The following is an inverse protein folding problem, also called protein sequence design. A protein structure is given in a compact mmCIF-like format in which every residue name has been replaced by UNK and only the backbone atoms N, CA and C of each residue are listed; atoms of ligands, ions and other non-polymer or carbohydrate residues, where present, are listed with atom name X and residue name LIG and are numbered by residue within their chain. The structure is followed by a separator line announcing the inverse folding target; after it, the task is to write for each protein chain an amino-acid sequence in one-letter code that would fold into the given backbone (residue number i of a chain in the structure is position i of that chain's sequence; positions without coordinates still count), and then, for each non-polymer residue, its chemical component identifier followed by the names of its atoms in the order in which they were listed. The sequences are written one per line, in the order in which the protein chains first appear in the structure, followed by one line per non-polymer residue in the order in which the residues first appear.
data_IF_921866929279
#
_entry.id   IF_921866929279
#
_cell.length_a   1.000
_cell.length_b   1.000
_cell.length_c   1.000
_cell.angle_alpha   90.00
_cell.angle_beta   90.00
_cell.angle_gamma   90.00
#
_symmetry.space_group_name_H-M   'P 1'
#
loop_
_entity.id
_entity.type
_entity.pdbx_description
1 polymer ?
#
# COMPACT_ATOMS: atom_id res chain seq x y z
N UNK A 1 -14.29 26.15 -18.65
CA UNK A 1 -12.55 25.99 -19.37
C UNK A 1 -12.22 24.89 -17.83
N UNK A 2 -12.31 24.13 -18.03
CA UNK A 2 -11.44 22.82 -17.07
C UNK A 2 -10.06 23.74 -16.77
N UNK A 3 -9.80 24.12 -15.48
CA UNK A 3 -8.56 24.29 -15.01
C UNK A 3 -8.02 22.79 -15.12
N UNK A 4 -6.74 23.13 -15.97
CA UNK A 4 -5.93 21.84 -15.76
C UNK A 4 -4.46 22.38 -14.47
N UNK A 5 -5.39 22.33 -13.29
CA UNK A 5 -4.31 22.44 -12.66
C UNK A 5 -3.75 20.75 -12.59
N UNK A 6 -2.39 20.56 -12.57
CA UNK A 6 -2.00 19.50 -12.00
C UNK A 6 -1.61 18.72 -11.11
N UNK A 7 -2.59 17.55 -10.55
CA UNK A 7 -3.08 17.21 -9.79
C UNK A 7 -1.60 16.40 -9.41
N UNK A 8 -1.20 16.55 -7.66
CA UNK A 8 0.15 16.11 -7.44
C UNK A 8 -0.43 14.78 -6.55
N UNK A 9 0.55 13.86 -5.93
CA UNK A 9 0.22 13.18 -4.97
C UNK A 9 1.10 12.58 -4.09
N UNK A 10 0.35 12.35 -2.29
CA UNK A 10 0.76 11.78 -1.58
C UNK A 10 0.93 10.71 -1.57
N UNK A 11 2.25 9.55 -1.55
CA UNK A 11 2.19 8.22 -1.65
C UNK A 11 2.55 7.33 -0.49
N UNK A 12 2.18 6.89 -0.37
CA UNK A 12 1.90 6.05 0.88
C UNK A 12 2.51 4.61 1.15
N UNK A 13 3.59 4.50 1.83
CA UNK A 13 4.09 2.55 1.91
C UNK A 13 3.29 1.87 2.68
N UNK A 14 3.80 0.58 3.09
CA UNK A 14 2.54 -0.38 3.58
C UNK A 14 2.55 -0.38 4.92
N UNK A 15 1.04 0.22 5.24
CA UNK A 15 0.62 -0.11 6.44
C UNK A 15 -0.02 -0.93 7.04
N UNK A 16 0.16 -2.17 7.42
CA UNK A 16 -0.25 -3.30 8.19
C UNK A 16 -0.94 -2.87 9.09
N UNK A 17 -2.06 -2.25 9.24
CA UNK A 17 -2.79 -1.86 10.43
C UNK A 17 -2.53 -0.83 11.50
N UNK A 18 -1.41 -0.27 10.90
CA UNK A 18 -0.60 0.75 11.65
C UNK A 18 -1.52 2.39 11.77
N UNK A 19 -2.68 2.02 12.67
CA UNK A 19 -3.77 3.24 11.91
C UNK A 19 -3.26 4.74 12.87
N UNK A 20 -2.81 4.46 14.07
CA UNK A 20 -2.02 5.82 14.56
C UNK A 20 -1.28 6.51 13.92
N UNK A 21 -0.05 5.86 13.16
CA UNK A 21 1.18 6.46 12.44
C UNK A 21 0.39 6.82 10.77
N UNK A 22 -0.44 5.71 10.86
CA UNK A 22 -1.30 6.37 9.33
C UNK A 22 -1.87 8.13 9.34
N UNK A 23 -2.82 7.76 10.72
CA UNK A 23 -3.17 9.07 10.98
C UNK A 23 -1.79 10.60 11.52
N UNK A 24 -0.95 9.81 11.98
CA UNK A 24 -0.05 10.98 12.22
C UNK A 24 0.84 11.03 10.65
N UNK A 25 1.35 10.55 10.30
CA UNK A 25 1.57 11.07 8.64
C UNK A 25 0.61 11.19 7.71
N UNK A 26 -0.41 11.23 8.05
CA UNK A 26 -1.70 12.09 6.76
C UNK A 26 -1.61 13.67 7.46
N UNK A 27 -1.43 13.53 8.93
CA UNK A 27 -1.79 15.02 9.83
C UNK A 27 -0.12 15.87 9.21
N UNK A 28 1.44 15.10 8.89
CA UNK A 28 2.08 15.63 8.94
C UNK A 28 2.76 16.23 7.50
N UNK A 29 1.49 15.34 6.45
CA UNK A 29 1.21 15.73 5.32
C UNK A 29 0.36 17.20 4.81
N UNK A 30 -0.54 17.13 6.20
CA UNK A 30 -1.19 18.54 5.94
C UNK A 30 -3.10 18.04 5.58
N UNK A 31 -3.13 16.94 5.54
CA UNK A 31 -4.50 16.17 6.26
C UNK A 31 -5.13 16.68 7.37
N UNK A 32 -6.43 16.55 7.20
CA UNK A 32 -7.06 16.51 9.03
C UNK A 32 -7.96 15.40 8.54
N UNK A 33 -8.02 14.46 9.64
CA UNK A 33 -8.93 13.80 9.98
C UNK A 33 -10.20 13.75 10.63
N UNK A 34 -11.43 13.46 10.36
CA UNK A 34 -12.23 13.27 11.54
C UNK A 34 -12.31 11.89 11.85
N UNK A 35 -12.03 11.56 13.58
CA UNK A 35 -11.44 10.29 13.83
C UNK A 35 -12.90 9.63 14.37
N UNK A 36 -13.67 10.50 14.77
CA UNK A 36 -15.68 9.70 14.97
C UNK A 36 -15.92 8.66 13.91
N UNK A 37 -15.81 9.71 12.67
CA UNK A 37 -16.59 8.99 11.27
C UNK A 37 -15.51 8.24 10.59
N UNK A 38 -13.88 8.32 11.04
CA UNK A 38 -13.26 7.48 10.18
C UNK A 38 -12.74 7.98 9.13
N UNK A 39 -12.97 9.45 8.57
CA UNK A 39 -12.96 9.63 7.25
C UNK A 39 -11.91 11.11 7.34
N UNK A 40 -11.14 11.22 6.07
CA UNK A 40 -10.25 12.47 5.34
C UNK A 40 -11.26 13.63 5.22
N UNK A 41 -11.04 14.55 6.54
CA UNK A 41 -12.20 15.59 6.62
C UNK A 41 -11.61 16.92 5.65
N UNK A 42 -10.39 17.25 5.40
CA UNK A 42 -9.50 18.13 4.58
C UNK A 42 -8.32 17.54 4.04
N UNK A 43 -8.43 17.90 2.94
CA UNK A 43 -6.96 17.42 1.98
C UNK A 43 -6.31 18.48 1.73
N UNK A 44 -4.96 18.74 1.32
CA UNK A 44 -3.94 20.15 1.04
C UNK A 44 -4.36 19.80 -0.54
N UNK A 45 -4.57 21.42 -1.16
CA UNK A 45 -4.98 21.94 -2.44
C UNK A 45 -4.56 20.75 -3.50
N UNK A 46 -5.23 20.13 -3.99
CA UNK A 46 -4.59 20.01 -5.90
C UNK A 46 -3.89 18.32 -5.41
N UNK A 47 -4.22 17.52 -3.67
CA UNK A 47 -3.20 16.37 -3.29
C UNK A 47 -4.35 15.41 -3.23
N UNK A 48 -3.73 14.13 -3.86
CA UNK A 48 -4.56 12.76 -3.85
C UNK A 48 -3.67 11.89 -3.15
N UNK A 49 -4.32 11.04 -2.42
CA UNK A 49 -3.41 10.38 -1.39
C UNK A 49 -3.20 9.33 -2.14
N UNK A 50 -1.96 8.00 -2.47
CA UNK A 50 -2.30 7.00 -3.46
C UNK A 50 -1.52 6.14 -1.95
N UNK A 51 -1.84 4.76 -1.99
CA UNK A 51 -1.80 3.75 -1.12
C UNK A 51 -1.15 2.65 -2.27
N UNK A 52 0.44 2.00 -1.81
CA UNK A 52 0.59 1.14 -2.74
C UNK A 52 0.47 -0.43 -1.89
N UNK A 53 -0.62 -0.33 -1.32
CA UNK A 53 -0.97 -1.51 -1.21
C UNK A 53 -0.77 -2.31 0.75
N UNK A 54 -1.34 -3.69 0.68
CA UNK A 54 -0.59 -4.00 1.98
C UNK A 54 -1.23 -3.22 3.08
N UNK A 55 -2.47 -3.07 3.29
CA UNK A 55 -3.11 -2.31 4.44
C UNK A 55 -3.59 -2.75 5.42
N UNK A 56 -3.53 -4.42 5.34
CA UNK A 56 -4.04 -5.30 6.80
C UNK A 56 -2.85 -6.06 7.01
N UNK A 57 -2.82 -7.07 7.62
CA UNK A 57 -2.38 -7.42 8.93
C UNK A 57 -1.04 -7.72 9.84
N UNK A 58 -0.45 -8.01 10.94
CA UNK A 58 0.25 -7.64 11.61
C UNK A 58 -0.23 -7.04 12.80
N UNK A 59 -0.29 -5.35 12.37
CA UNK A 59 -0.54 -4.88 13.14
C UNK A 59 -1.91 -4.27 13.67
N UNK A 60 -1.92 -3.72 14.86
CA UNK A 60 -3.00 -3.24 15.94
C UNK A 60 -4.36 -2.78 15.30
N UNK A 61 -4.59 -1.94 14.14
CA UNK A 61 -5.77 -1.98 13.76
C UNK A 61 -6.26 -1.97 12.09
N UNK A 62 -6.39 -3.03 11.34
CA UNK A 62 -6.67 -3.35 9.89
C UNK A 62 -7.92 -3.35 9.67
N UNK A 63 -8.85 -3.11 10.62
CA UNK A 63 -10.29 -2.49 10.23
C UNK A 63 -10.28 -0.96 10.09
N UNK A 64 -9.50 -0.53 11.57
CA UNK A 64 -9.68 0.92 10.83
C UNK A 64 -8.92 1.41 9.90
N UNK A 65 -7.72 0.96 9.48
CA UNK A 65 -7.30 1.14 8.25
C UNK A 65 -8.14 1.02 6.80
N UNK A 66 -8.73 0.03 7.07
CA UNK A 66 -9.38 -0.59 5.99
C UNK A 66 -10.58 0.50 5.88
N UNK A 67 -11.30 1.10 6.63
CA UNK A 67 -12.26 1.99 6.46
C UNK A 67 -11.66 3.34 6.39
N UNK A 68 -10.86 3.86 6.74
CA UNK A 68 -9.85 5.13 6.47
C UNK A 68 -9.61 5.49 4.97
N UNK A 69 -9.24 4.29 4.70
CA UNK A 69 -8.89 3.99 3.20
C UNK A 69 -9.82 3.98 1.52
N UNK A 70 -10.54 3.02 2.25
CA UNK A 70 -11.80 2.76 1.47
C UNK A 70 -12.65 4.10 1.45
N UNK A 71 -13.16 4.05 2.61
CA UNK A 71 -13.63 5.97 2.05
C UNK A 71 -13.13 7.28 1.53
N UNK A 72 -11.93 7.21 2.04
CA UNK A 72 -10.99 8.05 0.90
C UNK A 72 -10.94 7.87 -0.37
N UNK A 73 -10.98 6.72 -0.90
CA UNK A 73 -10.98 5.93 -2.31
C UNK A 73 -12.78 5.89 -2.83
N UNK A 74 -13.41 5.89 -1.75
CA UNK A 74 -15.07 6.35 -2.51
C UNK A 74 -15.03 7.77 -2.80
N UNK A 75 -14.56 8.31 -1.94
CA UNK A 75 -14.69 10.17 -1.81
C UNK A 75 -13.72 10.95 -3.03
N UNK A 76 -13.16 10.32 -3.72
CA UNK A 76 -12.18 9.97 -4.53
C UNK A 76 -10.72 11.24 -4.38
N UNK A 77 -10.85 11.13 -2.96
CA UNK A 77 -9.74 11.28 -2.05
C UNK A 77 -8.50 11.07 -2.39
N UNK A 78 -8.26 9.28 -2.40
CA UNK A 78 -7.08 8.57 -2.47
C UNK A 78 -7.49 7.69 -3.73
N UNK A 79 -6.14 6.70 -3.97
CA UNK A 79 -6.23 5.46 -4.80
C UNK A 79 -5.48 4.62 -4.45
N UNK A 80 -5.72 3.48 -4.38
CA UNK A 80 -5.31 2.49 -3.77
C UNK A 80 -4.57 1.61 -4.83
N UNK A 81 -3.69 0.37 -4.61
CA UNK A 81 -3.27 -0.43 -5.44
C UNK A 81 -3.11 -1.80 -4.44
N UNK A 82 -3.87 -2.86 -4.92
CA UNK A 82 -3.55 -4.13 -4.52
C UNK A 82 -2.18 -4.53 -3.64
N UNK A 83 -2.07 -4.88 -2.50
CA UNK A 83 -1.11 -6.23 -1.97
C UNK A 83 -1.09 -6.69 -1.97
N UNK A 84 -0.47 -8.05 -1.83
CA UNK A 84 -0.30 -9.37 -1.47
C UNK A 84 -1.42 -9.82 -0.04
N UNK A 85 -0.78 -9.26 0.95
CA UNK A 85 -1.66 -9.14 2.31
C UNK A 85 -3.25 -9.25 1.83
N UNK A 86 -3.47 -7.83 1.34
CA UNK A 86 -5.10 -7.61 0.90
C UNK A 86 -5.34 -8.02 -0.24
N UNK A 87 -5.15 -9.06 -0.95
CA UNK A 87 -5.58 -10.03 -1.56
C UNK A 87 -6.22 -11.45 -0.98
N UNK A 88 -4.75 -11.64 0.15
CA UNK A 88 -4.95 -12.61 0.86
C UNK A 88 -6.10 -12.67 1.43
N UNK A 89 -6.09 -11.72 2.09
CA UNK A 89 -7.26 -11.03 3.08
C UNK A 89 -8.73 -11.38 2.61
N UNK A 90 -8.81 -10.51 1.01
CA UNK A 90 -10.40 -11.16 0.41
C UNK A 90 -10.63 -12.28 0.18
N UNK A 91 -9.30 -13.36 -0.40
CA UNK A 91 -9.67 -14.90 -0.65
C UNK A 91 -9.90 -15.45 0.61
N UNK A 92 -9.45 -15.51 1.78
CA UNK A 92 -10.18 -15.72 2.93
C UNK A 92 -11.10 -15.77 3.25
N UNK A 93 -11.45 -14.10 3.64
CA UNK A 93 -13.26 -13.59 3.72
C UNK A 93 -14.32 -14.30 2.43
N UNK A 94 -13.70 -14.63 1.54
CA UNK A 94 -14.47 -15.43 0.35
C UNK A 94 -14.70 -16.75 0.31
N UNK A 95 -14.33 -17.28 1.74
CA UNK A 95 -14.29 -18.86 1.86
C UNK A 95 -13.26 -19.86 1.22
N UNK A 96 -12.23 -18.98 0.66
CA UNK A 96 -11.09 -19.86 -0.28
C UNK A 96 -9.98 -20.13 0.97
N UNK A 97 -9.74 -21.31 0.39
CA UNK A 97 -8.76 -22.28 1.05
C UNK A 97 -7.49 -21.20 1.30
N UNK A 98 -6.80 -20.75 2.08
CA UNK A 98 -5.87 -19.74 2.56
C UNK A 98 -5.41 -19.72 3.44
N UNK A 99 -3.88 -20.17 3.53
CA UNK A 99 -2.97 -20.20 4.86
C UNK A 99 -3.16 -19.30 5.87
N UNK A 100 -3.04 -19.45 6.93
CA UNK A 100 -3.39 -18.16 7.97
C UNK A 100 -2.02 -18.02 8.37
N UNK A 101 -1.26 -17.54 7.80
CA UNK A 101 0.33 -17.03 8.13
C UNK A 101 0.67 -15.44 8.18
N UNK A 102 1.28 -14.85 8.25
CA UNK A 102 2.14 -13.74 8.50
C UNK A 102 1.27 -12.71 8.78
N UNK A 103 0.85 -12.88 9.80
CA UNK A 103 -0.19 -11.68 10.51
C UNK A 103 -1.70 -11.24 10.25
N UNK A 104 -1.78 -12.79 9.20
CA UNK A 104 -3.46 -12.82 8.91
C UNK A 104 -4.37 -13.48 9.87
N UNK A 105 -3.80 -13.78 10.64
CA UNK A 105 -4.34 -13.81 11.89
C UNK A 105 -5.19 -13.38 12.91
N UNK A 106 -4.34 -12.17 13.21
CA UNK A 106 -4.22 -10.65 13.52
C UNK A 106 -5.93 -9.94 12.94
N UNK A 107 -5.23 -9.32 11.62
CA UNK A 107 -6.70 -9.12 11.34
C UNK A 107 -7.89 -9.91 11.13
N UNK A 108 -7.81 -11.55 10.95
CA UNK A 108 -9.29 -12.35 11.19
C UNK A 108 -9.89 -12.27 13.05
N UNK A 109 -8.81 -12.23 13.81
CA UNK A 109 -9.51 -11.74 15.14
C UNK A 109 -10.07 -10.50 14.93
N UNK A 110 -9.61 -9.21 14.94
CA UNK A 110 -10.13 -8.06 14.84
C UNK A 110 -11.46 -7.79 14.24
N UNK A 111 -11.16 -8.63 12.85
CA UNK A 111 -12.95 -8.76 12.31
C UNK A 111 -13.82 -10.28 12.48
N UNK A 112 -13.46 -10.40 13.72
CA UNK A 112 -14.24 -11.36 14.29
C UNK A 112 -15.92 -10.99 14.37
N UNK A 113 -15.99 -9.50 15.48
CA UNK A 113 -17.40 -9.10 15.53
C UNK A 113 -17.55 -8.21 14.40
N UNK A 114 -17.41 -8.44 13.02
CA UNK A 114 -17.51 -6.95 12.15
C UNK A 114 -18.89 -7.64 11.43
N UNK A 115 -19.70 -6.85 11.42
CA UNK A 115 -20.91 -6.88 10.69
C UNK A 115 -21.18 -8.35 9.15
N UNK A 116 -21.25 -8.55 9.00
CA UNK A 116 -21.65 -8.87 7.55
C UNK A 116 -21.44 -8.31 6.22
N UNK A 117 -22.36 -7.15 6.34
CA UNK A 117 -22.37 -5.75 5.68
C UNK A 117 -21.15 -5.52 5.35
N UNK A 118 -19.68 -5.08 6.51
CA UNK A 118 -18.64 -4.61 6.30
C UNK A 118 -17.67 -5.78 5.96
N UNK A 119 -17.63 -6.79 6.30
CA UNK A 119 -17.12 -8.02 5.38
C UNK A 119 -17.16 -7.81 3.93
N UNK A 120 -18.26 -7.69 3.37
CA UNK A 120 -19.01 -7.48 1.93
C UNK A 120 -18.42 -6.47 1.52
N UNK A 121 -18.30 -5.70 2.46
CA UNK A 121 -17.72 -4.07 1.96
C UNK A 121 -15.97 -4.12 1.72
N UNK A 122 -15.74 -4.91 2.21
CA UNK A 122 -14.08 -5.00 2.37
C UNK A 122 -13.22 -5.74 0.88
N UNK A 123 -14.51 -7.09 0.94
CA UNK A 123 -14.21 -8.01 -0.13
C UNK A 123 -14.43 -7.54 -1.31
N UNK A 124 -15.53 -6.24 -1.86
CA UNK A 124 -16.04 -5.67 -2.64
C UNK A 124 -14.77 -4.35 -2.93
N UNK A 125 -13.96 -4.01 -2.21
CA UNK A 125 -13.25 -2.51 -1.87
C UNK A 125 -11.82 -3.87 -2.83
N UNK A 126 -11.37 -4.51 -2.07
CA UNK A 126 -9.97 -4.89 -2.63
C UNK A 126 -10.72 -5.29 -3.55
N UNK A 127 -11.41 -6.29 -4.17
CA UNK A 127 -12.00 -6.68 -5.78
C UNK A 127 -11.58 -5.84 -6.55
N UNK A 128 -12.34 -4.51 -6.20
CA UNK A 128 -11.72 -3.63 -7.45
C UNK A 128 -10.58 -2.76 -7.32
N UNK A 129 -9.36 -3.07 -6.49
CA UNK A 129 -8.23 -2.49 -6.38
C UNK A 129 -7.50 -2.93 -7.56
N UNK A 130 -6.76 -1.81 -8.54
CA UNK A 130 -5.66 -2.25 -9.88
C UNK A 130 -4.81 -2.84 -8.96
N UNK A 131 -3.61 -4.04 -9.96
CA UNK A 131 -2.51 -4.11 -9.35
C UNK A 131 -1.33 -3.13 -9.91
N UNK A 132 -1.60 -1.76 -10.38
CA UNK A 132 -1.07 -1.26 -10.67
C UNK A 132 -1.25 0.37 -11.29
N UNK A 133 -1.40 1.19 -10.97
CA UNK A 133 -2.07 2.57 -11.46
C UNK A 133 -0.32 3.47 -12.05
N UNK A 134 -1.00 3.69 -13.43
CA UNK A 134 -0.26 4.79 -14.61
C UNK A 134 -0.76 6.08 -14.53
N UNK A 135 -0.17 7.14 -13.60
CA UNK A 135 -0.58 8.54 -13.07
C UNK A 135 0.70 9.49 -14.24
N UNK A 136 0.13 10.65 -13.39
CA UNK A 136 0.93 11.94 -14.15
C UNK A 136 1.38 11.98 -15.68
N UNK A 137 0.32 11.48 -16.74
CA UNK A 137 0.53 11.06 -18.21
C UNK A 137 1.61 10.02 -18.46
N UNK A 138 1.49 9.05 -17.37
CA UNK A 138 2.86 7.87 -18.25
C UNK A 138 3.98 7.97 -17.18
N UNK A 139 4.46 9.31 -16.23
CA UNK A 139 5.36 9.58 -15.98
C UNK A 139 5.69 8.84 -14.27
N UNK A 140 4.84 8.43 -14.02
CA UNK A 140 4.66 8.06 -12.26
C UNK A 140 3.60 6.54 -12.45
N UNK A 141 4.45 5.32 -11.79
CA UNK A 141 4.10 4.22 -11.84
C UNK A 141 3.89 4.13 -10.27
N UNK A 142 2.53 3.31 -9.59
CA UNK A 142 2.25 2.72 -8.27
C UNK A 142 2.29 1.58 -8.32
N UNK A 143 2.63 0.64 -7.85
CA UNK A 143 2.39 -0.95 -7.57
C UNK A 143 2.90 -1.71 -6.15
N UNK A 144 2.36 -2.40 -5.61
CA UNK A 144 3.00 -2.93 -4.49
C UNK A 144 4.35 -3.79 -4.43
N UNK A 145 4.50 -4.67 -5.35
CA UNK A 145 5.93 -5.45 -5.18
C UNK A 145 6.90 -4.78 -5.91
N UNK A 146 6.40 -3.88 -7.49
CA UNK A 146 7.29 -3.80 -8.67
C UNK A 146 6.43 -4.49 -10.01
N UNK A 147 7.36 -3.40 -11.01
CA UNK A 147 6.86 -3.70 -12.27
C UNK A 147 7.57 -3.67 -13.14
N UNK A 148 7.58 -4.33 -14.08
CA UNK A 148 8.86 -4.49 -15.53
C UNK A 148 8.20 -3.02 -16.21
N UNK A 149 9.52 -2.55 -17.47
CA UNK A 149 9.19 -1.34 -17.95
C UNK A 149 8.05 -2.03 -19.41
N UNK A 150 8.82 -3.30 -19.25
CA UNK A 150 7.61 -3.66 -20.42
C UNK A 150 6.23 -4.40 -20.29
N UNK A 151 5.77 -4.57 -19.18
CA UNK A 151 4.33 -4.72 -18.53
C UNK A 151 3.79 -3.15 -18.43
N UNK A 152 3.89 -2.34 -18.05
CA UNK A 152 3.42 -1.13 -18.20
C UNK A 152 2.44 -0.86 -19.24
N UNK A 153 0.87 -0.73 -18.94
CA UNK A 153 0.03 -0.70 -19.18
C UNK A 153 -0.50 -2.17 -20.27
N UNK A 154 -0.09 -3.46 -19.97
CA UNK A 154 -0.50 -4.29 -20.45
C UNK A 154 -1.34 -5.14 -18.55
N UNK A 155 -2.14 -6.09 -19.07
CA UNK A 155 -2.75 -6.75 -17.97
C UNK A 155 -2.89 -8.57 -18.47
N UNK A 156 -2.09 -9.00 -17.11
CA UNK A 156 -2.15 -10.68 -17.08
C UNK A 156 -2.00 -11.24 -15.86
N UNK A 157 -2.04 -12.82 -15.41
CA UNK A 157 -2.25 -13.28 -14.36
C UNK A 157 -0.55 -12.92 -14.35
N UNK A 158 0.51 -13.02 -14.96
CA UNK A 158 1.55 -13.02 -15.05
C UNK A 158 1.65 -11.52 -14.24
N UNK A 159 1.46 -10.43 -14.97
CA UNK A 159 1.49 -9.04 -14.54
C UNK A 159 1.51 -9.01 -12.99
N UNK A 160 -0.07 -9.48 -12.75
CA UNK A 160 -0.48 -9.28 -11.34
C UNK A 160 0.40 -10.23 -10.18
N UNK A 161 0.64 -11.25 -10.62
CA UNK A 161 1.62 -12.09 -9.73
C UNK A 161 2.85 -10.94 -9.59
N UNK A 162 3.73 -10.57 -10.47
CA UNK A 162 4.73 -9.88 -10.37
C UNK A 162 4.31 -8.68 -9.21
N UNK A 163 3.18 -7.76 -9.53
CA UNK A 163 2.89 -6.64 -8.95
C UNK A 163 2.57 -6.77 -7.83
N UNK A 164 2.44 -7.52 -7.03
CA UNK A 164 1.92 -8.47 -6.15
C UNK A 164 2.80 -9.14 -4.94
N UNK A 165 3.85 -9.73 -6.08
CA UNK A 165 4.71 -10.40 -5.05
C UNK A 165 6.79 -10.24 -5.54
N UNK A 166 6.63 -9.12 -6.43
CA UNK A 166 8.17 -9.29 -7.21
C UNK A 166 8.46 -10.33 -8.13
N UNK A 167 9.80 -10.53 -8.13
CA UNK A 167 10.41 -11.41 -8.90
C UNK A 167 10.81 -12.47 -7.72
N UNK A 168 10.54 -13.59 -7.45
CA UNK A 168 11.14 -14.45 -6.57
C UNK A 168 11.97 -15.62 -7.57
N UNK A 169 13.30 -15.59 -6.41
CA UNK A 169 14.53 -16.96 -7.24
C UNK A 169 14.38 -18.01 -6.43
N UNK A 170 13.66 -18.55 -5.32
CA UNK A 170 13.27 -19.60 -5.12
C UNK A 170 12.64 -19.26 -3.26
N UNK A 171 13.20 -20.36 -2.98
CA UNK A 171 12.91 -20.11 -1.48
C UNK A 171 14.29 -20.54 -1.20
N UNK A 172 14.84 -20.19 0.05
CA UNK A 172 15.80 -20.48 1.03
C UNK A 172 15.42 -22.01 1.70
N UNK A 173 16.62 -22.51 2.62
CA UNK A 173 16.88 -23.42 3.30
C UNK A 173 15.85 -23.44 4.25
N UNK A 174 14.85 -22.61 5.04
CA UNK A 174 14.17 -22.33 5.91
C UNK A 174 13.15 -22.25 5.40
N UNK A 175 12.50 -22.45 3.38
CA UNK A 175 11.13 -22.07 3.09
C UNK A 175 11.00 -20.45 2.54
N UNK A 176 11.62 -19.92 2.97
CA UNK A 176 11.57 -18.08 2.57
C UNK A 176 12.24 -17.81 1.43
N UNK A 177 10.59 -17.20 0.87
CA UNK A 177 11.19 -16.75 -0.77
C UNK A 177 12.21 -15.72 -0.57
N UNK A 178 13.19 -16.36 -1.40
CA UNK A 178 14.29 -15.34 -1.98
C UNK A 178 13.65 -14.48 -3.00
N UNK A 179 13.99 -13.46 -2.70
CA UNK A 179 13.43 -12.19 -3.87
C UNK A 179 14.53 -11.54 -4.25
N UNK A 180 14.50 -11.28 -5.77
CA UNK A 180 15.34 -10.90 -6.63
C UNK A 180 14.90 -8.94 -6.44
N UNK A 181 16.27 -8.04 -6.35
CA UNK A 181 16.02 -6.55 -6.25
C UNK A 181 16.13 -6.39 -7.52
N UNK A 182 14.67 -6.39 -7.85
CA UNK A 182 14.32 -6.18 -9.41
C UNK A 182 14.86 -4.35 -10.26
N UNK A 183 14.23 -3.73 -9.07
CA UNK A 183 14.35 -2.08 -9.09
C UNK A 183 16.76 -1.85 -9.39
N UNK A 184 17.20 -3.17 -9.24
CA UNK A 184 18.46 -3.05 -9.85
C UNK A 184 18.71 -3.16 -11.02
N UNK A 185 17.78 -3.55 -12.23
CA UNK A 185 17.54 -3.75 -13.54
C UNK A 185 16.63 -2.84 -13.91
N UNK A 186 15.99 -1.43 -13.74
CA UNK A 186 14.94 -0.72 -13.48
C UNK A 186 15.92 0.02 -14.74
N UNK A 187 15.07 0.37 -16.06
CA UNK A 187 15.91 1.04 -16.97
C UNK A 187 14.70 2.03 -17.80
N UNK A 188 13.25 1.95 -16.90
CA UNK A 188 12.35 2.88 -17.63
C UNK A 188 12.34 4.20 -17.13
N UNK A 189 11.74 5.05 -17.62
CA UNK A 189 11.66 6.42 -17.80
C UNK A 189 10.85 7.10 -16.67
N UNK A 190 9.33 6.27 -16.20
CA UNK A 190 8.51 6.52 -15.15
C UNK A 190 9.43 6.71 -13.97
N UNK A 191 9.18 7.14 -12.69
CA UNK A 191 9.44 6.92 -11.84
C UNK A 191 8.23 5.58 -11.11
N UNK A 192 8.99 4.31 -10.37
CA UNK A 192 7.94 3.36 -10.08
C UNK A 192 7.94 3.11 -8.31
N UNK A 193 6.98 3.74 -8.09
CA UNK A 193 7.15 3.58 -6.39
C UNK A 193 6.03 2.49 -5.78
N UNK A 194 6.87 1.63 -5.08
CA UNK A 194 6.18 0.42 -4.37
C UNK A 194 6.78 0.12 -3.06
N UNK A 195 6.67 -0.97 -2.40
CA UNK A 195 6.92 -1.20 -1.32
C UNK A 195 6.94 -2.74 -0.97
N UNK A 196 6.08 -3.78 -0.12
CA UNK A 196 6.39 -5.06 0.24
C UNK A 196 7.58 -6.06 0.54
N UNK A 197 8.65 -5.34 0.13
CA UNK A 197 10.26 -5.73 0.62
C UNK A 197 10.92 -4.15 1.86
N UNK A 198 10.40 -5.17 2.95
CA UNK A 198 11.21 -3.78 4.05
C UNK A 198 12.72 -3.74 3.76
N UNK A 199 13.22 -2.52 3.91
CA UNK A 199 14.08 -1.37 3.69
C UNK A 199 14.48 -0.79 5.06
N UNK A 200 15.26 0.09 5.10
CA UNK A 200 15.75 0.49 6.60
C UNK A 200 15.54 1.94 5.79
N UNK A 201 16.09 2.13 4.66
CA UNK A 201 15.69 3.82 4.32
C UNK A 201 14.95 3.56 3.03
N UNK A 202 14.30 4.27 2.78
CA UNK A 202 13.83 4.87 1.78
C UNK A 202 14.97 5.61 0.72
N UNK A 203 15.58 5.05 -0.25
CA UNK A 203 16.14 5.28 -1.51
C UNK A 203 15.89 5.60 -2.75
N UNK A 204 16.40 6.15 -3.61
CA UNK A 204 15.97 6.28 -5.20
C UNK A 204 16.75 5.38 -5.54
N UNK A 205 16.53 4.45 -6.15
CA UNK A 205 17.70 3.35 -7.09
C UNK A 205 17.13 3.29 -8.55
N UNK A 206 17.65 3.80 -9.25
CA UNK A 206 16.99 4.61 -10.57
C UNK A 206 16.14 5.05 -10.69
N UNK A 207 14.97 4.86 -11.29
CA UNK A 207 13.73 5.22 -11.37
C UNK A 207 12.92 4.60 -10.74
N UNK A 208 13.19 4.06 -9.67
CA UNK A 208 12.42 3.56 -8.47
C UNK A 208 12.78 4.22 -7.13
N UNK A 209 11.60 3.80 -5.98
CA UNK A 209 11.81 4.14 -4.52
C UNK A 209 10.49 3.14 -3.78
N UNK A 210 11.18 2.39 -3.28
CA UNK A 210 10.84 1.52 -2.26
C UNK A 210 10.17 1.88 -0.75
N UNK A 211 9.11 2.03 -0.46
CA UNK A 211 8.02 3.12 0.47
C UNK A 211 8.31 2.50 1.91
N UNK A 212 7.96 0.94 1.90
CA UNK A 212 8.04 -0.08 2.85
C UNK A 212 9.67 0.13 3.57
N UNK A 213 9.46 0.76 5.02
CA UNK A 213 10.30 0.93 6.02
C UNK A 213 10.22 0.40 7.24
N UNK A 214 9.25 -1.06 7.07
CA UNK A 214 8.88 -1.87 7.97
C UNK A 214 8.13 -0.97 9.14
N UNK A 215 7.28 -0.30 9.14
CA UNK A 215 6.51 0.59 10.51
C UNK A 215 6.09 -0.81 11.46
N UNK A 216 5.11 -1.88 11.27
CA UNK A 216 4.73 -2.60 11.74
C UNK A 216 5.90 -3.49 12.31
N UNK A 217 7.01 -3.79 12.18
CA UNK A 217 8.39 -4.39 12.64
C UNK A 217 8.82 -3.40 13.30
N UNK A 218 8.17 -1.74 13.69
CA UNK A 218 9.67 -0.96 14.86
C UNK A 218 10.07 -0.06 13.73
N UNK A 219 10.42 0.29 12.79
CA UNK A 219 10.75 1.17 11.61
C UNK A 219 10.04 2.05 11.50
N UNK A 220 9.33 2.66 10.35
CA UNK A 220 8.82 4.24 9.99
C UNK A 220 7.50 3.65 9.04
N UNK A 221 6.63 4.34 9.12
CA UNK A 221 5.52 4.65 7.82
C UNK A 221 5.78 5.68 7.12
N UNK A 222 6.36 5.52 5.85
CA UNK A 222 7.10 6.35 5.00
C UNK A 222 6.26 6.83 3.43
N UNK A 223 6.25 7.87 3.22
CA UNK A 223 5.58 8.59 2.44
C UNK A 223 6.21 9.47 1.68
N UNK A 224 5.95 9.38 -0.14
CA UNK A 224 6.61 10.26 -0.91
C UNK A 224 5.63 11.28 -1.40
N UNK A 225 6.03 13.13 -1.18
CA UNK A 225 5.47 13.84 -2.16
C UNK A 225 6.13 13.76 -3.71
N UNK A 226 5.19 13.62 -4.14
CA UNK A 226 5.36 13.99 -6.12
C UNK A 226 4.66 15.16 -6.33
N UNK A 227 4.96 15.63 -7.59
CA UNK A 227 6.24 15.65 -7.72
C UNK A 227 7.74 16.34 -7.28
N UNK A 228 7.80 16.56 -5.95
CA UNK A 228 8.55 17.12 -5.09
C UNK A 228 9.54 16.22 -5.04
N UNK A 229 9.14 14.83 -5.20
CA UNK A 229 10.20 13.88 -4.73
C UNK A 229 10.69 14.19 -2.89
N UNK A 230 9.99 14.63 -2.18
CA UNK A 230 10.34 14.99 -0.93
C UNK A 230 9.69 13.60 -0.21
N UNK A 231 10.62 13.04 0.72
CA UNK A 231 10.35 11.85 1.64
C UNK A 231 9.69 12.37 2.88
N UNK A 232 8.73 11.87 3.72
CA UNK A 232 8.16 12.26 4.46
C UNK A 232 8.02 10.92 5.54
N UNK A 233 8.39 10.86 6.69
CA UNK A 233 8.12 9.49 7.42
C UNK A 233 7.71 9.82 8.94
N UNK A 234 6.80 9.41 9.67
CA UNK A 234 6.66 8.92 11.29
C UNK A 234 7.40 7.68 11.32
N UNK A 235 7.83 7.92 13.25
CA UNK A 235 8.23 6.39 13.22
C UNK A 235 7.35 5.69 14.21
N UNK A 236 7.61 4.61 14.20
CA UNK A 236 6.38 3.65 14.70
C UNK A 236 6.45 3.80 16.26
N UNK A 237 5.35 3.67 16.80
CA UNK A 237 4.99 3.79 18.14
C UNK A 237 5.89 2.76 18.76
N UNK A 238 5.94 1.33 18.24
CA UNK A 238 6.42 0.28 18.89
C UNK A 238 7.06 -0.85 17.76
N UNK A 239 7.50 -1.69 18.10
CA UNK A 239 7.10 -3.10 17.30
C UNK A 239 6.11 -4.14 17.88
N UNK A 240 4.97 -3.93 16.63
CA UNK A 240 4.05 -4.67 16.40
C UNK A 240 3.92 -5.73 16.25
N UNK A 241 4.61 -6.15 15.44
CA UNK A 241 4.90 -8.03 15.03
C UNK A 241 6.30 -8.21 14.88
N UNK A 242 6.98 -9.28 15.08
CA UNK A 242 8.63 -9.92 15.04
C UNK A 242 8.56 -10.49 13.94
N UNK A 243 9.19 -9.96 12.86
CA UNK A 243 10.09 -10.70 12.07
C UNK A 243 10.34 -12.38 12.33
#
# INVERSE_FOLDING_TARGET
MSSNTPVNFDIIGDVHGCLDELIALLKKLGYSIDLEKGVISKAPPNRILVFVGDLVDRGPDSPGVLRLVREAVLQGKALCVCGNHDDKLKRKLQGKDVQITNGLEVTLDQLREASPEFLEQIISFIDQLPYYLVLDQGRLIICHAGIQKKYIGQYSPKIRAFCLYGRSLGTDEKGQPLRYNWAQDYEGEALVVYGHTVVEESVFLNNTLNLDTGCVFGGRLTALRYPERQIVSVPANRLYYPE
#
